data_IF_810058924010
#
_entry.id   IF_810058924010
#
_cell.length_a   1.000
_cell.length_b   1.000
_cell.length_c   1.000
_cell.angle_alpha   90.00
_cell.angle_beta   90.00
_cell.angle_gamma   90.00
#
_symmetry.space_group_name_H-M   'P 1'
#
loop_
_entity.id
_entity.type
_entity.pdbx_description
1 polymer ?
#
# COMPACT_ATOMS: atom_id res chain seq x y z
N UNK A 1 1.66 12.32 10.50
CA UNK A 1 1.63 11.25 11.66
C UNK A 1 2.34 9.94 10.73
N UNK A 2 3.53 9.22 11.09
CA UNK A 2 3.80 7.61 11.07
C UNK A 2 3.49 6.65 12.12
N UNK A 3 2.96 5.54 11.43
CA UNK A 3 2.82 4.47 12.23
C UNK A 3 3.81 3.67 11.78
N UNK A 4 4.43 3.04 12.42
CA UNK A 4 5.55 1.53 12.10
C UNK A 4 4.64 0.25 12.01
N UNK A 5 4.81 -0.28 10.64
CA UNK A 5 4.44 -1.24 10.19
C UNK A 5 5.41 -2.38 11.22
N UNK A 6 4.98 -3.32 11.40
CA UNK A 6 6.15 -4.90 11.99
C UNK A 6 7.03 -5.08 10.63
N UNK A 7 6.64 -6.35 10.15
CA UNK A 7 7.28 -7.28 8.90
C UNK A 7 6.31 -7.53 8.18
N UNK A 8 6.63 -7.19 7.03
CA UNK A 8 5.69 -7.48 5.93
C UNK A 8 6.61 -8.95 5.20
N UNK A 9 5.90 -9.87 4.58
CA UNK A 9 6.40 -11.12 3.91
C UNK A 9 5.95 -11.11 2.77
N UNK A 10 6.24 -10.78 1.56
CA UNK A 10 6.29 -10.80 0.06
C UNK A 10 6.84 -11.61 -0.51
N UNK A 11 6.07 -12.48 -1.42
CA UNK A 11 6.25 -13.58 -3.00
C UNK A 11 5.84 -13.34 -3.85
N UNK A 12 6.62 -13.39 -4.74
CA UNK A 12 6.41 -13.28 -6.39
C UNK A 12 5.38 -14.84 -6.67
N UNK A 13 3.92 -14.00 -7.16
CA UNK A 13 2.83 -15.02 -7.70
C UNK A 13 2.63 -14.82 -9.06
N UNK A 14 2.33 -15.69 -9.77
CA UNK A 14 2.12 -15.91 -11.71
C UNK A 14 0.75 -15.73 -11.36
N UNK A 15 -0.40 -14.96 -10.67
CA UNK A 15 -2.11 -15.23 -10.85
C UNK A 15 -2.33 -13.73 -11.55
N UNK A 16 -3.40 -14.24 -12.54
CA UNK A 16 -3.75 -13.34 -13.30
C UNK A 16 -5.55 -12.82 -12.96
N UNK A 17 -5.45 -13.56 -11.63
CA UNK A 17 -6.97 -13.42 -10.94
C UNK A 17 -6.98 -11.89 -10.50
N UNK A 18 -7.65 -11.19 -10.75
CA UNK A 18 -8.52 -9.89 -10.05
C UNK A 18 -8.48 -9.94 -9.10
N UNK A 19 -7.67 -9.10 -8.43
CA UNK A 19 -7.73 -8.33 -7.05
C UNK A 19 -9.20 -8.35 -6.26
N UNK A 20 -9.59 -8.41 -5.07
CA UNK A 20 -10.86 -8.21 -4.86
C UNK A 20 -10.55 -6.51 -4.50
N UNK A 21 -12.03 -6.27 -5.04
CA UNK A 21 -12.01 -4.74 -4.66
C UNK A 21 -12.43 -4.02 -3.65
N UNK A 22 -12.68 -5.37 -2.42
CA UNK A 22 -13.21 -4.91 -1.57
C UNK A 22 -11.67 -4.55 -0.31
N UNK A 23 -10.77 -5.06 -0.78
CA UNK A 23 -9.55 -5.27 -0.28
C UNK A 23 -8.46 -3.75 -0.63
N UNK A 24 -7.66 -3.19 0.26
CA UNK A 24 -7.25 -2.18 0.12
C UNK A 24 -5.98 -2.03 -0.69
N UNK A 25 -5.58 -1.59 -1.84
CA UNK A 25 -4.53 -1.44 -2.41
C UNK A 25 -3.82 -0.24 -2.46
N UNK A 26 -3.13 -0.59 -1.05
CA UNK A 26 -1.71 0.34 -0.89
C UNK A 26 -0.45 0.23 -1.34
N UNK A 27 -0.58 1.78 -1.78
CA UNK A 27 0.36 2.27 -2.80
C UNK A 27 2.09 2.09 -1.62
N UNK A 28 3.18 1.95 -2.08
CA UNK A 28 5.02 1.73 -1.28
C UNK A 28 5.30 2.32 -2.17
N UNK A 29 6.04 3.49 -1.55
CA UNK A 29 6.73 4.07 -1.64
C UNK A 29 8.31 4.22 -1.02
N UNK A 30 9.31 4.92 -1.72
CA UNK A 30 10.64 4.61 -1.00
C UNK A 30 10.88 5.45 0.05
N UNK A 31 10.43 6.82 -0.23
CA UNK A 31 10.13 7.87 0.52
C UNK A 31 8.70 8.89 0.70
N UNK A 32 8.71 9.48 1.56
CA UNK A 32 7.34 10.36 1.89
C UNK A 32 7.34 11.17 0.61
N UNK A 33 7.87 11.70 -0.17
CA UNK A 33 7.65 12.87 -1.74
C UNK A 33 6.67 11.79 -2.69
N UNK A 34 5.70 12.30 -2.73
CA UNK A 34 4.42 11.64 -3.64
C UNK A 34 4.73 12.43 -4.85
N UNK A 35 5.29 11.89 -5.38
CA UNK A 35 5.72 12.91 -7.05
C UNK A 35 6.21 11.72 -8.12
N UNK A 36 5.47 10.30 -7.54
CA UNK A 36 5.41 9.27 -8.54
C UNK A 36 7.10 8.38 -8.70
N UNK A 37 8.12 9.09 -8.70
CA UNK A 37 9.30 9.00 -8.66
C UNK A 37 9.77 7.60 -8.23
N UNK A 38 9.12 7.44 -6.49
CA UNK A 38 9.54 6.94 -5.60
C UNK A 38 8.55 5.63 -5.43
N UNK A 39 7.44 5.68 -6.25
CA UNK A 39 6.78 4.09 -6.49
C UNK A 39 7.52 3.00 -6.47
N UNK A 40 7.15 1.92 -5.70
CA UNK A 40 7.50 0.64 -5.88
C UNK A 40 7.07 -0.36 -5.96
N UNK A 41 5.50 -0.45 -5.64
CA UNK A 41 4.67 -1.32 -5.76
C UNK A 41 3.40 -0.97 -5.08
N UNK A 42 2.53 -2.08 -5.48
CA UNK A 42 1.01 -2.05 -4.40
C UNK A 42 0.77 -3.17 -3.15
N UNK A 43 0.38 -3.19 -2.39
CA UNK A 43 0.30 -4.64 -1.14
C UNK A 43 -0.92 -4.28 -1.26
N UNK A 44 -2.04 -5.69 -0.62
CA UNK A 44 -3.16 -5.67 -0.66
C UNK A 44 -3.39 -5.72 0.98
N UNK A 45 -3.91 -4.76 1.32
CA UNK A 45 -4.38 -4.84 2.76
C UNK A 45 -6.00 -5.68 2.85
N UNK A 46 -6.10 -5.85 3.74
CA UNK A 46 -7.37 -6.32 4.69
C UNK A 46 -8.14 -4.87 5.06
N UNK A 47 -8.76 -4.26 5.02
CA UNK A 47 -9.73 -3.54 5.68
C UNK A 47 -11.15 -3.32 6.12
N UNK A 48 -11.46 -2.95 7.21
CA UNK A 48 -13.04 -3.04 7.91
C UNK A 48 -13.45 -2.41 7.50
N UNK A 49 -13.05 -1.16 7.01
CA UNK A 49 -13.79 -0.03 6.38
C UNK A 49 -13.44 0.13 4.71
N UNK A 50 -14.68 0.42 3.97
CA UNK A 50 -14.46 0.89 2.51
C UNK A 50 -12.50 0.74 2.09
N UNK A 51 -12.39 0.54 1.07
CA UNK A 51 -11.11 0.94 0.89
C UNK A 51 -11.09 2.46 0.37
N UNK A 52 -12.06 3.34 -0.35
CA UNK A 52 -11.96 4.48 -0.55
C UNK A 52 -11.71 5.71 0.72
N UNK A 53 -12.00 4.88 1.64
CA UNK A 53 -11.82 5.85 3.44
C UNK A 53 -9.62 5.96 3.23
N UNK A 54 -9.34 4.63 2.79
CA UNK A 54 -7.69 4.88 3.14
C UNK A 54 -6.94 5.78 1.91
N UNK A 55 -8.33 5.79 0.16
CA UNK A 55 -7.43 6.01 -0.70
C UNK A 55 -7.67 7.59 -0.64
N UNK A 56 -8.88 8.00 -0.36
CA UNK A 56 -9.21 9.43 -0.14
C UNK A 56 -8.18 10.40 1.33
N UNK A 57 -8.07 9.36 2.03
CA UNK A 57 -6.87 9.96 2.86
C UNK A 57 -5.52 10.07 2.55
N UNK A 58 -4.99 9.39 1.45
CA UNK A 58 -3.74 9.65 0.32
C UNK A 58 -2.48 8.70 1.51
N UNK A 59 -3.10 7.05 1.97
CA UNK A 59 -2.63 6.46 2.88
C UNK A 59 -1.83 5.62 2.07
N UNK A 60 -0.64 5.34 2.56
CA UNK A 60 0.58 4.72 2.25
C UNK A 60 1.59 4.35 2.64
N UNK A 61 2.42 2.78 2.08
CA UNK A 61 2.95 2.49 3.31
C UNK A 61 4.42 3.45 2.42
N UNK A 62 5.48 3.54 3.56
CA UNK A 62 6.72 4.13 3.45
C UNK A 62 7.89 3.43 3.41
N UNK A 63 8.97 2.83 2.86
CA UNK A 63 10.65 2.11 3.27
C UNK A 63 10.80 3.00 4.12
N UNK A 64 11.07 4.19 4.07
CA UNK A 64 11.92 5.55 4.75
C UNK A 64 10.83 6.92 4.88
N UNK A 65 10.92 6.58 6.15
CA UNK A 65 10.38 8.03 6.64
C UNK A 65 10.95 9.37 6.47
N UNK A 66 12.39 9.30 6.35
CA UNK A 66 13.53 10.56 6.00
C UNK A 66 13.54 10.61 5.00
#
# INVERSE_FOLDING_TARGET
MFVSLPVIYMYAINSTTPKDPKLYQCPVYKKPCRTDLTFITTIVFKTIHSPDQWILRGVAALCDIK
#
